data_IF_480020085521
#
_entry.id   IF_480020085521
#
_cell.length_a   1.000
_cell.length_b   1.000
_cell.length_c   1.000
_cell.angle_alpha   90.00
_cell.angle_beta   90.00
_cell.angle_gamma   90.00
#
_symmetry.space_group_name_H-M   'P 1'
#
loop_
_entity.id
_entity.type
_entity.pdbx_description
1 polymer ?
#
# COMPACT_ATOMS: atom_id res chain seq x y z
N UNK A 1 -7.20 15.77 -1.73
CA UNK A 1 -7.39 14.02 -1.52
C UNK A 1 -7.39 12.91 -2.68
N UNK A 2 -6.50 11.60 -3.25
CA UNK A 2 -7.04 10.96 -4.23
C UNK A 2 -7.96 9.85 -3.61
N UNK A 3 -8.69 9.79 -4.18
CA UNK A 3 -9.79 8.66 -4.29
C UNK A 3 -9.76 7.80 -5.04
N UNK A 4 -9.43 6.61 -4.33
CA UNK A 4 -9.29 5.06 -5.09
C UNK A 4 -9.51 4.70 -5.90
N UNK A 5 -8.99 3.80 -6.50
CA UNK A 5 -8.99 3.28 -8.29
C UNK A 5 -7.41 3.08 -8.85
N UNK A 6 -7.08 3.76 -9.90
CA UNK A 6 -5.58 3.46 -10.46
C UNK A 6 -4.98 4.22 -10.79
N UNK A 7 -4.52 5.55 -10.55
CA UNK A 7 -4.00 6.20 -10.46
C UNK A 7 -2.79 6.21 -9.58
N UNK A 8 -1.41 7.11 -10.49
CA UNK A 8 -0.38 7.13 -9.57
C UNK A 8 -0.78 7.47 -8.02
N UNK A 9 0.54 6.86 -7.13
CA UNK A 9 0.24 7.24 -5.60
C UNK A 9 -0.90 6.20 -5.02
N UNK A 10 -1.88 5.20 -5.92
CA UNK A 10 -3.10 5.15 -4.98
C UNK A 10 -2.59 3.75 -5.14
N UNK A 11 -3.49 2.30 -4.43
CA UNK A 11 -3.10 1.49 -4.28
C UNK A 11 -3.90 0.37 -5.46
N UNK A 12 -4.70 0.91 -6.23
CA UNK A 12 -5.71 0.51 -7.34
C UNK A 12 -6.80 0.26 -6.95
N UNK A 13 -7.01 0.09 -5.86
CA UNK A 13 -8.21 -0.98 -5.17
C UNK A 13 -9.57 0.19 -4.77
N UNK A 14 -10.68 -0.08 -4.97
CA UNK A 14 -11.58 0.93 -4.85
C UNK A 14 -11.89 1.17 -3.63
N UNK A 15 -12.66 2.04 -3.02
CA UNK A 15 -12.91 2.43 -1.35
C UNK A 15 -11.94 2.93 -0.91
N UNK A 16 -10.40 3.00 -1.23
CA UNK A 16 -9.29 3.06 -0.22
C UNK A 16 -9.34 4.38 -1.01
N UNK A 17 -8.33 5.70 -0.07
CA UNK A 17 -8.07 6.96 -0.30
C UNK A 17 -7.27 7.09 -0.01
N UNK A 18 -6.70 8.20 -0.96
CA UNK A 18 -4.79 8.57 -0.42
C UNK A 18 -4.79 9.85 -0.15
N UNK A 19 -4.46 10.56 0.33
CA UNK A 19 -3.96 11.83 0.73
C UNK A 19 -2.43 11.53 0.25
N UNK A 20 -2.14 13.22 -0.75
CA UNK A 20 -0.86 13.14 -0.24
C UNK A 20 -0.15 14.29 0.34
N UNK A 21 0.46 13.86 1.34
CA UNK A 21 0.73 15.01 2.81
C UNK A 21 2.70 15.54 2.10
N UNK A 22 2.86 14.80 0.90
CA UNK A 22 4.65 15.93 0.58
C UNK A 22 4.93 15.09 -0.72
N UNK A 23 5.35 16.35 -1.41
CA UNK A 23 6.08 15.87 -2.95
C UNK A 23 4.69 15.83 -3.65
N UNK A 24 5.09 15.04 -4.93
CA UNK A 24 4.39 14.61 -5.97
C UNK A 24 4.65 13.06 -6.59
N UNK A 25 3.93 11.94 -6.23
CA UNK A 25 4.06 10.49 -6.66
C UNK A 25 4.35 10.33 -8.28
N UNK A 26 3.50 11.46 -8.87
CA UNK A 26 3.89 11.10 -10.33
C UNK A 26 5.39 12.11 -10.79
N UNK A 27 6.20 12.96 -10.07
CA UNK A 27 7.46 13.37 -10.36
C UNK A 27 8.30 12.66 -9.64
N UNK A 28 9.82 12.81 -10.43
CA UNK A 28 10.58 12.52 -9.58
C UNK A 28 11.19 13.39 -8.06
N UNK A 29 11.32 12.04 -7.38
CA UNK A 29 12.12 13.15 -5.68
C UNK A 29 10.97 12.44 -4.90
N UNK A 30 10.87 12.38 -3.60
CA UNK A 30 10.67 11.93 -2.19
C UNK A 30 9.14 12.26 -2.46
N UNK A 31 8.04 11.40 -2.06
CA UNK A 31 6.74 11.65 -1.79
C UNK A 31 6.58 10.86 -0.32
N UNK A 32 5.43 11.63 -0.33
CA UNK A 32 4.49 10.56 1.00
C UNK A 32 3.34 10.92 1.18
N UNK A 33 2.44 9.49 1.29
CA UNK A 33 0.91 9.75 1.04
C UNK A 33 0.38 8.53 2.06
N UNK A 34 -0.65 9.62 2.70
CA UNK A 34 -1.55 8.48 3.65
C UNK A 34 -2.94 8.05 2.89
N UNK A 35 -2.93 6.61 3.28
CA UNK A 35 -3.49 5.49 2.53
C UNK A 35 -4.53 4.81 4.03
N UNK A 36 -6.14 5.54 3.60
CA UNK A 36 -6.87 4.84 4.60
C UNK A 36 -7.69 3.70 4.12
N UNK A 37 -7.74 2.69 4.38
CA UNK A 37 -8.15 1.08 3.73
C UNK A 37 -9.37 0.73 4.90
N UNK A 38 -10.74 0.63 4.34
CA UNK A 38 -11.36 0.13 5.09
C UNK A 38 -11.65 -0.74 5.33
N UNK A 39 -12.03 -1.47 6.55
CA UNK A 39 -12.68 -2.88 7.04
C UNK A 39 -12.23 -3.96 5.95
N UNK A 40 -12.52 -4.86 6.33
CA UNK A 40 -12.69 -5.87 5.08
C UNK A 40 -12.44 -5.93 3.69
N UNK A 41 -11.11 -5.78 3.86
CA UNK A 41 -10.80 -4.73 1.93
C UNK A 41 -9.14 -5.82 1.86
N UNK A 42 -9.28 -6.09 0.58
CA UNK A 42 -8.23 -7.01 -0.41
C UNK A 42 -7.51 -6.36 -1.24
N UNK A 43 -5.62 -5.70 -0.65
CA UNK A 43 -5.75 -5.45 -2.14
C UNK A 43 -4.48 -6.76 -2.79
N UNK A 44 -4.95 -7.11 -3.81
CA UNK A 44 -4.38 -8.22 -4.39
C UNK A 44 -2.49 -7.88 -4.76
N UNK A 45 -1.78 -9.01 -5.03
CA UNK A 45 -0.28 -8.77 -5.22
C UNK A 45 0.23 -8.08 -6.06
N UNK A 46 0.62 -6.80 -6.51
CA UNK A 46 0.91 -5.84 -6.97
C UNK A 46 2.54 -5.42 -6.56
N UNK A 47 3.33 -4.73 -7.73
CA UNK A 47 4.37 -4.23 -7.36
C UNK A 47 4.11 -2.63 -7.42
N UNK A 48 5.42 -2.03 -7.41
CA UNK A 48 5.67 -0.52 -7.28
C UNK A 48 7.06 -0.20 -8.03
N UNK A 49 7.31 0.48 -8.93
CA UNK A 49 8.86 0.86 -9.67
C UNK A 49 9.84 0.61 -8.74
N UNK A 50 8.90 1.77 -7.38
CA UNK A 50 9.95 2.33 -6.38
C UNK A 50 10.20 2.04 -5.40
N UNK A 51 11.20 2.21 -4.92
CA UNK A 51 11.56 1.32 -3.22
C UNK A 51 10.98 2.15 -2.05
N UNK A 52 9.26 1.67 -1.41
CA UNK A 52 8.52 2.70 -0.51
C UNK A 52 8.99 1.66 0.87
N UNK A 53 9.16 2.59 1.71
CA UNK A 53 8.65 2.17 3.40
C UNK A 53 7.29 2.72 3.63
N UNK A 54 7.14 2.09 4.48
CA UNK A 54 5.69 2.76 5.27
C UNK A 54 5.43 2.19 6.76
N UNK A 55 4.89 2.91 7.93
CA UNK A 55 4.43 3.11 8.93
C UNK A 55 2.40 2.76 9.28
N UNK A 56 2.64 2.05 9.87
CA UNK A 56 0.89 1.25 10.20
C UNK A 56 0.58 2.97 11.62
N UNK A 57 -0.18 3.97 11.38
CA UNK A 57 -0.63 4.62 11.79
C UNK A 57 -1.70 4.11 13.01
N UNK A 58 -2.66 3.28 12.04
CA UNK A 58 -3.73 3.04 13.02
C UNK A 58 -4.44 1.58 12.36
N UNK A 59 -5.02 0.79 13.11
CA UNK A 59 -5.44 -0.46 12.81
C UNK A 59 -4.86 -1.51 13.14
N UNK A 60 -4.76 -2.75 12.45
CA UNK A 60 -4.26 -3.92 11.99
C UNK A 60 -3.60 -3.87 10.91
N UNK A 61 -2.63 -4.03 10.04
CA UNK A 61 -2.45 -4.05 8.52
C UNK A 61 -1.86 -5.78 8.71
N UNK A 62 -2.57 -6.68 7.74
CA UNK A 62 -2.10 -7.85 7.66
C UNK A 62 -1.38 -7.82 6.50
N UNK A 63 0.06 -8.09 6.06
CA UNK A 63 0.50 -7.95 5.28
C UNK A 63 1.43 -9.28 4.58
N UNK A 64 1.91 -9.56 3.43
CA UNK A 64 2.32 -10.35 2.98
C UNK A 64 3.55 -10.11 1.64
N UNK A 65 4.53 -10.81 1.41
CA UNK A 65 4.99 -11.13 0.00
C UNK A 65 4.96 -11.52 -1.10
N UNK A 66 4.79 -11.89 -2.03
CA UNK A 66 4.88 -12.88 -2.98
C UNK A 66 4.16 -12.24 -3.99
N UNK A 67 4.04 -12.91 -5.14
CA UNK A 67 2.61 -12.84 -6.18
C UNK A 67 1.63 -13.59 -6.51
N UNK A 68 1.41 -13.94 -5.64
CA UNK A 68 -0.37 -14.71 -4.70
C UNK A 68 -0.45 -14.05 -3.63
N UNK A 69 -1.75 -13.77 -3.51
CA UNK A 69 -2.11 -12.82 -2.56
C UNK A 69 -2.71 -14.14 -1.63
N UNK A 70 -1.91 -14.68 -0.40
CA UNK A 70 -2.29 -15.75 0.15
C UNK A 70 -1.97 -15.68 1.95
N UNK A 71 -3.60 -15.86 2.40
CA UNK A 71 -3.75 -15.11 3.66
C UNK A 71 -2.94 -15.76 5.33
N UNK A 72 -2.39 -17.08 4.11
CA UNK A 72 -2.00 -17.55 5.31
C UNK A 72 -0.63 -17.20 5.64
N UNK A 73 0.04 -16.84 4.88
CA UNK A 73 1.69 -16.01 4.91
C UNK A 73 1.50 -14.34 5.11
N UNK A 74 0.50 -14.21 5.80
CA UNK A 74 0.73 -12.42 6.29
C UNK A 74 0.91 -12.54 7.79
N UNK A 75 1.96 -11.26 7.79
CA UNK A 75 2.31 -11.05 8.94
C UNK A 75 1.23 -9.57 9.55
N UNK A 76 1.23 -9.82 10.89
CA UNK A 76 0.02 -8.96 11.04
C UNK A 76 0.73 -7.93 12.14
N UNK A 77 0.43 -6.58 11.66
CA UNK A 77 1.35 -5.42 11.95
C UNK A 77 0.14 -4.41 12.51
N UNK A 78 0.48 -4.51 14.12
CA UNK A 78 -0.03 -3.39 14.77
C UNK A 78 0.12 -1.99 14.39
N UNK A 79 -0.26 -0.92 14.93
CA UNK A 79 0.02 0.51 14.96
C UNK A 79 1.20 0.83 15.34
N UNK A 80 2.30 1.30 14.75
CA UNK A 80 3.39 1.67 15.02
C UNK A 80 4.28 0.63 14.11
N UNK A 81 4.35 -0.55 13.49
CA UNK A 81 5.00 -1.52 13.11
C UNK A 81 5.30 -0.60 11.66
N UNK A 82 6.76 -0.94 11.22
CA UNK A 82 7.24 -0.16 10.11
C UNK A 82 7.76 -1.47 9.17
N UNK A 83 7.37 -1.46 7.56
CA UNK A 83 7.41 -2.27 6.70
C UNK A 83 7.88 -1.44 5.26
N UNK A 84 8.41 -2.76 4.82
CA UNK A 84 9.32 -2.15 3.30
C UNK A 84 8.44 -2.61 2.10
N UNK A 85 8.49 -1.85 0.74
CA UNK A 85 7.60 -2.54 -0.47
C UNK A 85 9.16 -2.21 -1.42
N UNK A 86 10.10 -3.15 -1.07
CA UNK A 86 11.09 -3.26 -2.29
C UNK A 86 10.45 -2.85 -3.68
N UNK A 87 11.48 -2.37 -4.44
CA UNK A 87 11.09 -1.83 -5.42
C UNK A 87 10.81 -3.49 -6.61
N UNK A 88 9.81 -3.36 -6.92
CA UNK A 88 9.60 -4.59 -8.31
C UNK A 88 9.28 -5.68 -7.49
N UNK A 89 9.12 -6.27 -6.52
CA UNK A 89 8.57 -6.82 -5.28
C UNK A 89 7.33 -6.70 -5.01
N UNK A 90 6.83 -8.11 -5.62
CA UNK A 90 5.41 -8.12 -5.49
C UNK A 90 4.88 -8.39 -3.59
N UNK A 91 3.42 -7.67 -3.25
CA UNK A 91 3.48 -7.72 -2.09
C UNK A 91 1.67 -7.49 -2.09
N UNK A 92 1.18 -7.65 -1.04
CA UNK A 92 -0.49 -7.66 -0.96
C UNK A 92 -0.50 -7.47 0.58
N UNK A 93 -1.90 -6.48 0.79
CA UNK A 93 -2.27 -6.70 2.27
C UNK A 93 -3.37 -7.08 2.34
N UNK A 94 -4.34 -7.12 3.64
CA UNK A 94 -5.83 -7.29 3.62
C UNK A 94 -6.19 -6.56 4.71
N UNK A 95 -7.24 -6.26 5.18
CA UNK A 95 -8.10 -5.61 6.93
C UNK A 95 -9.19 -6.77 7.19
N UNK A 96 -9.11 -6.41 8.31
CA UNK A 96 -10.16 -7.74 9.08
C UNK A 96 -11.30 -6.91 9.65
N UNK A 97 -11.19 -6.73 10.76
CA UNK A 97 -12.54 -6.30 11.02
C UNK A 97 -12.30 -4.71 11.69
N UNK A 98 -11.50 -3.61 11.04
CA UNK A 98 -11.29 -2.41 11.37
C UNK A 98 -10.66 -1.73 10.70
N UNK A 99 -10.83 -0.87 10.06
CA UNK A 99 -10.00 -0.15 8.82
C UNK A 99 -8.71 0.56 9.17
N UNK A 100 -7.94 0.82 8.30
CA UNK A 100 -6.20 0.82 8.28
C UNK A 100 -6.09 2.41 7.81
N UNK A 101 -5.03 2.70 8.95
CA UNK A 101 -4.23 4.40 8.09
C UNK A 101 -3.13 3.82 8.22
N UNK A 102 -2.04 3.92 7.03
CA UNK A 102 -0.60 4.08 6.71
C UNK A 102 -0.26 4.90 6.23
N UNK A 103 1.33 5.49 6.80
CA UNK A 103 1.72 6.48 5.58
C UNK A 103 2.85 5.75 4.83
N UNK A 104 2.92 6.13 3.79
CA UNK A 104 3.82 5.37 2.70
C UNK A 104 4.88 6.36 2.22
N UNK A 105 5.97 6.27 2.33
CA UNK A 105 7.32 6.77 2.03
C UNK A 105 7.94 6.57 0.72
N UNK A 106 7.92 6.89 -0.63
CA UNK A 106 8.40 6.42 -1.90
C UNK A 106 9.56 7.66 -2.93
N UNK A 107 9.84 7.23 -3.98
CA UNK A 107 10.66 7.95 -4.49
C UNK A 107 10.60 8.22 -6.12
N UNK A 108 9.62 8.88 -6.34
CA UNK A 108 8.75 9.15 -7.83
C UNK A 108 9.19 9.19 -8.52
N UNK A 109 9.05 8.96 -9.86
CA UNK A 109 7.50 8.26 -10.25
C UNK A 109 7.16 7.24 -9.69
N UNK A 110 6.38 6.97 -8.86
CA UNK A 110 5.76 5.94 -8.62
C UNK A 110 4.54 5.08 -9.79
N UNK A 111 4.31 3.92 -9.60
CA UNK A 111 2.78 3.04 -10.52
C UNK A 111 2.79 2.02 -9.20
N UNK A 112 1.70 1.57 -9.60
CA UNK A 112 1.24 0.16 -9.22
C UNK A 112 0.77 -0.51 -10.29
N UNK A 113 1.18 -2.05 -10.31
CA UNK A 113 1.18 -2.76 -11.25
C UNK A 113 0.74 -4.15 -10.90
N UNK A 114 -0.63 -5.15 -10.92
CA UNK A 114 -1.06 -5.64 -10.05
C UNK A 114 -0.21 -6.99 -11.16
N UNK A 115 -0.20 -8.34 -10.47
CA UNK A 115 0.03 -9.45 -11.07
C UNK A 115 -0.42 -9.99 -11.70
N UNK A 116 -0.23 -11.37 -12.47
CA UNK A 116 -1.23 -11.67 -13.13
C UNK A 116 -2.22 -12.73 -11.97
N UNK A 117 -1.33 -13.65 -10.75
CA UNK A 117 -2.10 -14.86 -10.21
C UNK A 117 -2.74 -13.26 -8.84
N UNK A 118 -3.67 -12.92 -9.03
CA UNK A 118 -4.46 -12.43 -8.33
C UNK A 118 -5.84 -12.77 -8.02
#
# INVERSE_FOLDING_TARGET
MIRGGAGAGTSGVAGIQTTILFGDPTQAGPYTIEIRVPAHTRIAAHTHRDHRSAVVVAGTWYFGYGPVADEAVVKTLPPGSFYTEPANDAHFALTRDEPVVAYIFGDGPTDTVFTAAH
#
